data_IF_683136065554
#
_entry.id   IF_683136065554
#
_cell.length_a   1.000
_cell.length_b   1.000
_cell.length_c   1.000
_cell.angle_alpha   90.00
_cell.angle_beta   90.00
_cell.angle_gamma   90.00
#
_symmetry.space_group_name_H-M   'P 1'
#
loop_
_entity.id
_entity.type
_entity.pdbx_description
1 polymer ?
#
# COMPACT_ATOMS: atom_id res chain seq x y z
N UNK A 1 29.19 -14.20 6.96
CA UNK A 1 28.51 -13.24 5.93
C UNK A 1 27.26 -13.53 5.61
N UNK A 2 26.16 -13.10 7.06
CA UNK A 2 24.85 -13.08 6.36
C UNK A 2 24.19 -12.48 5.29
N UNK A 3 23.90 -13.33 4.71
CA UNK A 3 23.05 -13.24 3.11
C UNK A 3 22.17 -12.25 3.82
N UNK A 4 21.59 -10.88 3.79
CA UNK A 4 20.79 -10.52 4.67
C UNK A 4 19.82 -10.41 3.13
N UNK A 5 19.31 -11.57 3.09
CA UNK A 5 18.17 -11.53 2.00
C UNK A 5 17.11 -10.30 2.08
N UNK A 6 16.78 -9.67 1.11
CA UNK A 6 16.01 -8.67 0.99
C UNK A 6 14.78 -8.56 1.35
N UNK A 7 14.79 -8.25 2.37
CA UNK A 7 13.34 -9.07 3.10
C UNK A 7 12.81 -7.52 3.63
N UNK A 8 11.23 -7.36 3.20
CA UNK A 8 10.35 -6.33 3.08
C UNK A 8 9.37 -6.63 4.37
N UNK A 9 9.52 -5.68 5.38
CA UNK A 9 8.15 -6.16 6.46
C UNK A 9 7.16 -5.66 6.53
N UNK A 10 5.82 -5.53 7.17
CA UNK A 10 5.18 -4.99 7.16
C UNK A 10 4.62 -4.85 8.04
N UNK A 11 4.64 -3.23 8.62
CA UNK A 11 4.47 -3.00 10.29
C UNK A 11 2.94 -2.69 10.49
N UNK A 12 2.26 -3.14 11.77
CA UNK A 12 0.77 -2.85 11.58
C UNK A 12 1.07 -1.99 13.09
N UNK A 13 0.37 -0.59 13.14
CA UNK A 13 0.27 0.00 14.03
C UNK A 13 -1.00 0.77 14.60
N UNK A 14 -1.99 0.37 15.67
CA UNK A 14 -3.07 1.01 15.62
C UNK A 14 -3.18 2.38 16.80
N UNK A 15 -3.89 3.15 15.84
CA UNK A 15 -4.39 4.68 16.79
C UNK A 15 -5.32 4.78 16.70
N UNK A 16 -5.93 6.40 17.42
CA UNK A 16 -7.20 6.57 17.60
C UNK A 16 -7.90 6.98 16.18
N UNK A 17 -6.62 7.11 15.27
CA UNK A 17 -7.27 7.78 13.58
C UNK A 17 -7.57 5.89 12.61
N UNK A 18 -7.28 4.78 13.44
CA UNK A 18 -7.45 3.72 13.09
C UNK A 18 -5.91 2.53 13.02
N UNK A 19 -6.00 2.21 12.04
CA UNK A 19 -4.53 1.41 11.60
C UNK A 19 -3.76 1.95 10.97
N UNK A 20 -2.42 1.88 11.13
CA UNK A 20 -1.54 2.23 10.36
C UNK A 20 -0.43 1.04 9.82
N UNK A 21 -0.33 1.15 8.80
CA UNK A 21 1.02 0.15 7.67
C UNK A 21 1.88 0.49 7.33
N UNK A 22 2.76 0.32 7.61
CA UNK A 22 4.10 0.74 6.77
C UNK A 22 5.17 -0.38 6.69
N UNK A 23 6.03 -0.35 5.33
CA UNK A 23 7.09 -0.93 4.95
C UNK A 23 8.17 -0.65 5.86
N UNK A 24 8.89 -2.18 5.62
CA UNK A 24 10.47 -1.79 6.51
C UNK A 24 10.99 -2.39 5.70
N UNK A 25 12.34 -2.18 4.73
CA UNK A 25 13.64 -2.61 4.37
C UNK A 25 13.59 -2.18 2.74
N UNK A 26 12.60 -1.31 2.18
CA UNK A 26 12.77 -0.62 0.91
C UNK A 26 13.68 0.43 0.75
N UNK A 27 13.89 0.91 2.29
CA UNK A 27 14.75 1.95 2.20
C UNK A 27 16.37 1.66 2.06
N UNK A 28 16.69 0.32 2.57
CA UNK A 28 17.62 -0.48 2.40
C UNK A 28 18.04 -0.92 0.71
N UNK A 29 17.29 -0.66 -0.08
CA UNK A 29 17.71 -0.78 -1.82
C UNK A 29 17.27 0.95 -2.06
N UNK A 30 17.45 1.77 -1.60
CA UNK A 30 17.40 3.10 -2.25
C UNK A 30 15.92 3.74 -2.41
N UNK A 31 15.15 2.90 -1.91
CA UNK A 31 13.68 2.95 -2.44
C UNK A 31 12.63 3.50 -1.15
N UNK A 32 11.90 4.09 -1.43
CA UNK A 32 10.83 4.86 -0.11
C UNK A 32 10.33 3.77 0.03
N UNK A 33 9.67 3.84 1.87
CA UNK A 33 8.94 3.00 2.27
C UNK A 33 7.62 3.76 1.91
N UNK A 34 6.69 1.99 1.79
CA UNK A 34 5.09 2.67 1.71
C UNK A 34 4.28 2.69 3.03
N UNK A 35 3.45 3.48 3.07
CA UNK A 35 2.63 3.74 4.40
C UNK A 35 0.96 3.89 3.29
N UNK A 36 0.37 3.47 4.89
CA UNK A 36 -0.95 3.42 4.64
C UNK A 36 -1.33 4.19 6.13
N UNK A 37 -2.21 5.08 6.33
CA UNK A 37 -2.76 5.80 7.42
C UNK A 37 -4.37 5.72 7.31
N UNK A 38 -4.56 5.45 8.94
CA UNK A 38 -6.01 5.48 9.14
C UNK A 38 -7.35 5.04 8.61
N UNK A 39 -6.38 3.42 8.36
CA UNK A 39 -7.27 2.08 7.81
C UNK A 39 -8.42 1.59 8.77
N UNK A 40 -9.59 1.37 8.31
CA UNK A 40 -10.14 1.15 9.41
C UNK A 40 -10.14 -0.98 9.71
N UNK A 41 -9.63 -1.29 10.95
CA UNK A 41 -8.73 -2.39 10.87
C UNK A 41 -9.23 -3.80 10.50
N UNK A 42 -10.45 -3.67 9.95
CA UNK A 42 -11.42 -5.67 9.44
C UNK A 42 -10.49 -5.16 7.96
N UNK A 43 -9.85 -3.99 7.25
CA UNK A 43 -8.88 -3.78 5.97
C UNK A 43 -7.35 -4.27 6.54
N UNK A 44 -6.59 -4.55 7.64
CA UNK A 44 -5.61 -4.48 7.46
C UNK A 44 -4.82 -5.80 6.89
N UNK A 45 -5.22 -6.72 7.08
CA UNK A 45 -4.90 -7.98 6.46
C UNK A 45 -4.82 -8.30 4.62
N UNK A 46 -5.44 -7.35 4.28
CA UNK A 46 -5.77 -7.39 2.90
C UNK A 46 -5.20 -5.59 2.44
N UNK A 47 -5.03 -4.65 3.25
CA UNK A 47 -4.20 -3.94 2.88
C UNK A 47 -2.79 -4.59 3.03
N UNK A 48 -2.13 -5.11 4.61
CA UNK A 48 -1.02 -5.66 3.74
C UNK A 48 -0.41 -6.15 2.95
N UNK A 49 -1.56 -7.44 2.47
CA UNK A 49 -1.38 -8.18 1.21
C UNK A 49 -0.78 -7.23 -0.41
N UNK A 50 -1.63 -5.91 -0.08
CA UNK A 50 -2.29 -4.73 -1.02
C UNK A 50 -0.50 -4.40 -0.88
N UNK A 51 0.24 -3.85 -0.09
CA UNK A 51 1.37 -3.33 0.23
C UNK A 51 2.65 -4.03 -0.18
N UNK A 52 2.47 -5.38 0.24
CA UNK A 52 3.55 -6.19 -0.30
C UNK A 52 3.72 -6.58 -1.95
N UNK A 53 2.43 -6.61 -2.46
CA UNK A 53 2.37 -6.63 -4.01
C UNK A 53 2.97 -5.27 -4.63
N UNK A 54 2.69 -4.40 -3.85
CA UNK A 54 3.42 -2.60 -4.43
C UNK A 54 4.71 -2.59 -3.82
N UNK A 55 5.24 -3.10 -3.00
CA UNK A 55 6.42 -3.33 -2.44
C UNK A 55 7.84 -4.23 -3.50
N UNK A 56 6.93 -5.08 -3.77
CA UNK A 56 7.32 -6.36 -5.08
C UNK A 56 7.52 -5.17 -6.28
N UNK A 57 6.70 -4.38 -6.70
CA UNK A 57 6.67 -3.90 -7.83
C UNK A 57 7.85 -2.87 -7.92
N UNK A 58 8.25 -1.78 -6.81
CA UNK A 58 8.95 -0.44 -6.56
C UNK A 58 10.36 -1.24 -6.61
N UNK A 59 10.60 -2.53 -6.09
CA UNK A 59 11.48 -3.07 -5.90
C UNK A 59 12.11 -4.09 -7.32
N UNK A 60 10.97 -3.92 -8.31
CA UNK A 60 11.50 -4.74 -9.33
C UNK A 60 11.65 -3.30 -10.60
N UNK A 61 11.50 -1.93 -9.86
CA UNK A 61 11.30 -1.02 -10.72
C UNK A 61 12.89 -0.43 -11.08
N UNK A 62 12.96 0.08 -12.11
CA UNK A 62 14.03 1.05 -12.10
C UNK A 62 14.38 2.44 -11.22
N UNK A 63 13.09 3.33 -11.76
CA UNK A 63 12.90 4.28 -10.84
C UNK A 63 11.12 4.17 -10.55
N UNK A 64 10.98 5.35 -9.28
CA UNK A 64 9.94 5.45 -8.56
C UNK A 64 8.77 5.70 -9.57
N UNK A 65 7.92 4.36 -9.68
CA UNK A 65 6.82 4.72 -10.55
C UNK A 65 5.30 5.38 -10.05
N UNK A 66 5.08 6.74 -10.37
CA UNK A 66 3.53 7.50 -9.98
C UNK A 66 2.72 6.32 -9.90
N UNK A 67 2.67 5.31 -10.73
CA UNK A 67 1.60 4.10 -10.72
C UNK A 67 1.87 3.19 -11.57
N UNK A 68 0.99 2.58 -10.12
CA UNK A 68 0.94 1.21 -9.73
C UNK A 68 0.09 -0.04 -10.43
N UNK A 69 0.20 -0.56 -11.37
CA UNK A 69 -1.24 -1.63 -12.51
C UNK A 69 -0.58 -2.84 -11.34
N UNK A 70 -1.86 -3.39 -10.64
CA UNK A 70 -1.94 -4.55 -9.48
C UNK A 70 -2.41 -5.59 -10.08
N UNK A 71 -3.32 -5.75 -11.03
CA UNK A 71 -3.78 -6.43 -11.75
C UNK A 71 -4.58 -5.64 -13.37
N UNK A 72 -5.54 -6.40 -14.25
CA UNK A 72 -5.97 -5.64 -15.19
C UNK A 72 -7.30 -4.49 -14.87
N UNK A 73 -7.16 -3.95 -15.24
CA UNK A 73 -7.88 -2.54 -14.68
C UNK A 73 -7.96 -2.47 -13.37
N UNK A 74 -6.68 -2.42 -12.45
CA UNK A 74 -6.64 -1.89 -11.44
C UNK A 74 -5.33 -1.18 -11.59
N UNK A 75 -5.42 0.50 -11.43
CA UNK A 75 -4.01 1.05 -11.24
C UNK A 75 -4.32 2.12 -9.61
N UNK A 76 -3.32 1.95 -8.64
CA UNK A 76 -2.75 2.58 -8.47
C UNK A 76 -2.23 3.53 -7.78
N UNK A 77 -2.29 4.87 -7.49
CA UNK A 77 -1.67 6.13 -7.76
C UNK A 77 -0.13 6.27 -6.51
N UNK A 78 0.73 6.10 -6.61
CA UNK A 78 1.54 6.53 -5.59
C UNK A 78 2.32 8.05 -5.44
N UNK A 79 1.70 8.50 -4.01
CA UNK A 79 2.18 10.17 -3.53
C UNK A 79 2.63 10.22 -2.83
N UNK A 80 3.65 11.63 -2.80
CA UNK A 80 4.34 11.51 -1.35
C UNK A 80 4.00 11.66 -0.57
N UNK A 81 3.96 10.94 0.92
CA UNK A 81 4.21 11.26 2.23
C UNK A 81 4.84 11.86 3.07
N UNK A 82 4.16 11.95 4.27
CA UNK A 82 5.15 12.68 5.53
C UNK A 82 6.55 11.76 5.38
N UNK A 83 7.31 11.86 6.11
CA UNK A 83 8.99 11.33 6.15
C UNK A 83 9.28 10.86 4.80
N UNK A 84 8.98 11.05 4.01
CA UNK A 84 9.47 10.33 2.53
C UNK A 84 9.22 9.35 2.41
N UNK A 85 8.02 8.53 2.98
CA UNK A 85 7.46 7.45 2.37
C UNK A 85 6.25 7.43 1.11
N UNK A 86 6.08 7.02 0.61
CA UNK A 86 4.69 6.91 -0.16
C UNK A 86 3.69 6.19 0.12
N UNK A 87 2.89 7.30 -0.22
CA UNK A 87 1.43 6.41 0.12
C UNK A 87 0.63 6.00 -1.04
N UNK A 88 -0.01 4.97 -1.00
CA UNK A 88 -1.12 4.68 -2.40
C UNK A 88 -2.13 5.24 -2.43
N UNK A 89 -2.66 6.01 -3.10
CA UNK A 89 -4.01 6.71 -3.42
C UNK A 89 -4.92 6.13 -4.91
N UNK A 90 -5.98 6.50 -4.87
CA UNK A 90 -6.88 5.98 -5.78
C UNK A 90 -6.15 7.43 -6.82
N UNK A 91 -6.47 6.34 -7.97
CA UNK A 91 -6.12 7.26 -9.43
C UNK A 91 -7.05 8.66 -9.49
N UNK A 92 -6.65 9.55 -10.15
CA UNK A 92 -7.61 10.56 -10.00
C UNK A 92 -8.71 10.52 -11.07
N UNK A 93 -10.43 10.79 -10.68
CA UNK A 93 -11.19 10.72 -11.05
C UNK A 93 -11.99 9.54 -10.10
N UNK A 94 -11.38 8.98 -9.60
CA UNK A 94 -11.69 7.97 -8.70
C UNK A 94 -12.31 8.84 -7.19
N UNK A 95 -13.38 9.08 -7.08
CA UNK A 95 -14.14 9.87 -5.29
C UNK A 95 -12.52 9.58 -4.46
N UNK A 96 -11.96 10.57 -4.02
CA UNK A 96 -11.11 10.41 -3.20
C UNK A 96 -11.15 11.43 -1.91
N UNK A 97 -11.94 12.14 -2.44
CA UNK A 97 -11.73 13.31 -1.36
C UNK A 97 -12.96 13.99 -0.23
N UNK A 98 -13.38 12.45 -0.01
CA UNK A 98 -14.01 12.26 1.04
C UNK A 98 -13.95 10.75 2.09
N UNK A 99 -13.61 10.95 3.62
CA UNK A 99 -13.20 10.03 3.72
C UNK A 99 -13.56 8.37 3.79
N UNK A 100 -15.35 8.69 3.69
CA UNK A 100 -16.07 7.56 3.30
C UNK A 100 -15.76 7.00 1.99
N UNK A 101 -15.41 7.57 1.10
CA UNK A 101 -15.11 7.02 -0.23
C UNK A 101 -13.77 6.30 -0.36
N UNK A 102 -12.93 6.93 0.66
CA UNK A 102 -11.54 6.72 0.42
C UNK A 102 -11.56 4.81 1.45
N UNK A 103 -12.25 4.64 2.27
CA UNK A 103 -12.45 3.69 2.62
C UNK A 103 -13.25 2.38 1.85
N UNK A 104 -14.63 3.00 1.02
CA UNK A 104 -15.01 2.47 0.06
C UNK A 104 -13.94 1.74 -0.89
N UNK A 105 -12.97 2.83 -1.41
CA UNK A 105 -11.73 2.53 -2.61
C UNK A 105 -10.83 1.24 -2.08
N UNK A 106 -10.91 1.85 -0.85
CA UNK A 106 -9.76 0.64 -0.10
C UNK A 106 -10.54 -0.82 -0.24
N UNK A 107 -11.78 -0.90 0.18
CA UNK A 107 -12.48 -2.21 0.67
C UNK A 107 -12.28 -2.66 -0.78
N UNK A 108 -12.81 -1.85 -2.05
CA UNK A 108 -13.22 -2.62 -3.19
C UNK A 108 -11.39 -2.74 -3.82
N UNK A 109 -10.43 -2.37 -3.44
CA UNK A 109 -9.24 -2.68 -3.92
C UNK A 109 -9.11 -4.24 -3.28
N UNK A 110 -8.86 -4.54 -2.07
CA UNK A 110 -9.18 -5.84 -1.56
C UNK A 110 -9.96 -6.76 -2.45
N UNK A 111 -11.22 -6.27 -2.29
CA UNK A 111 -12.28 -7.30 -3.19
C UNK A 111 -11.65 -7.94 -4.48
N UNK A 112 -11.43 -6.50 -5.34
CA UNK A 112 -10.97 -6.84 -6.41
C UNK A 112 -9.59 -7.78 -6.63
N UNK A 113 -8.57 -7.50 -5.82
CA UNK A 113 -7.18 -8.28 -6.14
C UNK A 113 -7.30 -9.49 -5.11
N UNK A 114 -7.94 -9.75 -4.19
CA UNK A 114 -8.32 -11.19 -3.31
C UNK A 114 -9.93 -11.73 -3.26
N UNK A 115 -10.31 -12.28 -4.23
CA UNK A 115 -11.87 -12.54 -4.40
C UNK A 115 -11.77 -13.27 -2.90
N UNK A 116 -11.58 -13.89 -3.16
CA UNK A 116 -11.49 -14.60 -1.39
C UNK A 116 -11.90 -14.07 -0.14
N UNK A 117 -11.46 -12.86 -0.48
CA UNK A 117 -12.10 -12.02 0.84
C UNK A 117 -13.51 -11.73 1.39
N UNK A 118 -14.08 -11.62 0.43
CA UNK A 118 -15.57 -12.16 -0.14
C UNK A 118 -16.15 -12.41 1.01
N UNK A 119 -15.71 -13.89 1.42
CA UNK A 119 -16.38 -15.09 2.43
C UNK A 119 -16.48 -14.77 3.55
#
# INVERSE_FOLDING_TARGET
>A
MVDVTSEVRILGSEGPEGLTLRTSGLSARNLPELRVEGLPPYLGQGWARVLAALAQRLAASAEIPERVTLAPDMEICLTPAGDGDLAPVPPPGRDADAGHDLDRWRRDVVLRLFPEART
#
